data_IF_083776607252
#
_entry.id   IF_083776607252
#
_cell.length_a   1.000
_cell.length_b   1.000
_cell.length_c   1.000
_cell.angle_alpha   90.00
_cell.angle_beta   90.00
_cell.angle_gamma   90.00
#
_symmetry.space_group_name_H-M   'P 1'
#
loop_
_entity.id
_entity.type
_entity.pdbx_description
1 polymer ?
#
# COMPACT_ATOMS: atom_id res chain seq x y z
N UNK A 1 53.06 29.71 -18.10
CA UNK A 1 52.25 28.08 -17.95
C UNK A 1 51.32 28.05 -17.46
N UNK A 2 49.97 28.61 -17.79
CA UNK A 2 49.30 28.97 -17.22
C UNK A 2 47.85 28.15 -16.56
N UNK A 3 47.91 27.91 -15.24
CA UNK A 3 47.21 26.88 -14.47
C UNK A 3 45.56 26.64 -14.74
N UNK A 4 45.43 25.77 -15.99
CA UNK A 4 43.99 25.53 -16.16
C UNK A 4 42.85 25.81 -15.56
N UNK A 5 42.21 26.85 -15.68
CA UNK A 5 40.64 27.05 -15.54
C UNK A 5 39.94 25.93 -15.05
N UNK A 6 39.90 25.36 -13.80
CA UNK A 6 39.35 24.24 -14.01
C UNK A 6 37.54 24.38 -14.14
N UNK A 7 37.56 23.29 -15.27
CA UNK A 7 35.95 23.27 -15.76
C UNK A 7 34.94 23.60 -14.80
N UNK A 8 33.99 24.28 -15.08
CA UNK A 8 32.96 24.76 -14.08
C UNK A 8 32.32 23.72 -13.48
N UNK A 9 32.48 22.68 -14.02
CA UNK A 9 31.76 21.15 -13.72
C UNK A 9 32.15 20.33 -12.87
N UNK A 10 33.70 20.86 -13.01
CA UNK A 10 34.62 19.88 -11.92
C UNK A 10 34.94 21.12 -10.79
N UNK A 11 34.80 22.28 -10.85
CA UNK A 11 34.56 23.06 -9.72
C UNK A 11 33.29 22.68 -8.87
N UNK A 12 32.17 22.51 -9.72
CA UNK A 12 31.15 22.12 -8.96
C UNK A 12 30.81 20.43 -8.10
N UNK A 13 31.19 19.82 -9.07
CA UNK A 13 31.52 18.74 -8.38
C UNK A 13 32.36 18.47 -7.15
N UNK A 14 33.17 19.01 -7.09
CA UNK A 14 34.46 18.98 -5.91
C UNK A 14 33.94 19.94 -4.92
N UNK A 15 32.66 20.98 -5.02
CA UNK A 15 32.34 21.30 -3.89
C UNK A 15 31.23 20.66 -3.84
N UNK A 16 30.53 19.75 -4.64
CA UNK A 16 29.47 18.68 -3.79
C UNK A 16 29.51 17.69 -3.01
N UNK A 17 31.46 17.28 -3.62
CA UNK A 17 31.71 16.36 -2.64
C UNK A 17 32.19 16.82 -1.29
N UNK A 18 32.79 17.53 -1.12
CA UNK A 18 33.20 18.75 0.16
C UNK A 18 32.28 18.78 0.84
N UNK A 19 30.79 19.10 0.14
CA UNK A 19 30.21 19.58 1.02
C UNK A 19 28.91 18.40 2.13
N UNK A 20 29.30 17.09 1.07
CA UNK A 20 29.02 15.64 1.19
C UNK A 20 29.92 15.01 2.64
N UNK A 21 31.36 15.19 2.45
CA UNK A 21 32.10 14.71 3.16
C UNK A 21 32.14 15.66 4.69
N UNK A 22 32.26 17.07 4.46
CA UNK A 22 31.95 17.44 5.99
C UNK A 22 31.10 18.04 6.98
N UNK A 23 29.61 16.99 6.29
CA UNK A 23 28.12 16.45 7.03
C UNK A 23 28.49 15.94 8.71
N UNK A 24 28.13 16.27 9.13
CA UNK A 24 28.12 15.50 10.75
C UNK A 24 27.47 14.05 10.64
N UNK A 25 28.46 12.63 10.55
CA UNK A 25 28.33 11.07 10.69
C UNK A 25 28.08 11.66 8.77
N UNK A 26 28.43 11.88 8.10
CA UNK A 26 28.63 11.86 6.78
C UNK A 26 29.05 10.58 6.12
N UNK A 27 30.12 9.65 6.72
CA UNK A 27 30.24 8.54 6.50
C UNK A 27 28.96 7.58 6.39
N UNK A 28 27.74 7.24 7.61
CA UNK A 28 26.63 7.01 7.72
C UNK A 28 25.99 7.23 6.72
N UNK A 29 25.85 7.73 6.27
CA UNK A 29 24.96 9.45 5.22
C UNK A 29 25.35 8.39 3.97
N UNK A 30 26.59 8.30 3.53
CA UNK A 30 27.01 7.63 2.23
C UNK A 30 26.39 6.64 1.65
N UNK A 31 25.75 5.27 2.90
CA UNK A 31 25.10 4.41 2.12
C UNK A 31 23.73 5.18 1.75
N UNK A 32 23.17 6.39 1.58
CA UNK A 32 22.15 6.81 0.94
C UNK A 32 22.51 7.33 -0.27
N UNK A 33 23.56 8.23 -0.26
CA UNK A 33 23.71 9.14 -1.92
C UNK A 33 23.59 8.82 -3.02
N UNK A 34 23.38 7.27 -3.05
CA UNK A 34 23.00 6.56 -4.10
C UNK A 34 21.61 5.80 -4.40
N UNK A 35 20.83 6.69 -3.47
CA UNK A 35 19.61 6.36 -3.29
C UNK A 35 18.83 5.05 -2.40
N UNK A 36 18.00 5.66 -1.62
CA UNK A 36 17.56 4.82 -0.54
C UNK A 36 16.62 3.51 -0.92
N UNK A 37 16.27 3.30 -2.17
CA UNK A 37 15.61 2.31 -2.66
C UNK A 37 16.28 0.78 -2.79
N UNK A 38 16.21 0.06 -3.79
CA UNK A 38 16.76 -1.09 -4.30
C UNK A 38 16.70 -2.65 -3.65
N UNK A 39 16.81 -3.58 -4.25
CA UNK A 39 16.71 -4.93 -3.62
C UNK A 39 17.82 -5.32 -2.73
N UNK A 40 18.98 -4.57 -2.56
CA UNK A 40 20.12 -4.91 -1.71
C UNK A 40 19.96 -4.28 -0.51
N UNK A 41 18.23 -3.60 -0.41
CA UNK A 41 18.17 -2.63 0.82
C UNK A 41 17.62 -3.93 2.08
N UNK A 42 17.54 -3.74 2.95
CA UNK A 42 17.37 -5.09 4.55
C UNK A 42 15.62 -4.76 4.33
N UNK A 43 15.01 -6.21 4.28
CA UNK A 43 13.43 -6.15 4.21
C UNK A 43 12.99 -4.97 5.30
N UNK A 44 13.07 -5.19 5.71
CA UNK A 44 12.65 -4.45 7.19
C UNK A 44 12.75 -2.99 6.85
N UNK A 45 13.84 -2.05 6.44
CA UNK A 45 14.19 -0.83 6.22
C UNK A 45 12.76 -0.56 5.00
N UNK A 46 13.12 -1.58 3.91
CA UNK A 46 12.08 -1.50 2.75
C UNK A 46 10.38 -1.44 3.16
N UNK A 47 10.02 -2.44 4.51
CA UNK A 47 8.69 -2.11 4.70
C UNK A 47 8.52 -0.62 5.54
N UNK A 48 9.86 -0.23 6.53
CA UNK A 48 9.69 0.86 7.01
C UNK A 48 9.33 2.26 6.29
N UNK A 49 9.97 2.24 4.80
CA UNK A 49 10.06 3.20 3.82
C UNK A 49 8.39 3.18 3.08
N UNK A 50 7.84 1.89 3.46
CA UNK A 50 6.54 1.76 2.96
C UNK A 50 5.27 2.72 3.96
N UNK A 51 5.75 2.28 4.91
CA UNK A 51 4.61 2.53 6.11
C UNK A 51 4.80 4.15 6.34
N UNK A 52 6.19 4.47 5.87
CA UNK A 52 6.27 6.08 6.27
C UNK A 52 5.64 7.21 5.12
N UNK A 53 5.88 6.36 4.08
CA UNK A 53 5.02 6.85 2.27
C UNK A 53 3.53 6.59 2.86
N UNK A 54 3.41 5.52 3.24
CA UNK A 54 1.53 5.69 3.36
C UNK A 54 1.10 7.00 4.34
N UNK A 55 1.67 6.88 5.53
CA UNK A 55 1.82 7.78 6.86
C UNK A 55 1.44 9.62 6.01
N UNK A 56 2.22 9.33 5.07
CA UNK A 56 2.60 10.74 4.84
C UNK A 56 1.54 11.10 3.55
N UNK A 57 1.51 10.02 2.60
CA UNK A 57 0.39 10.49 1.96
C UNK A 57 -0.81 10.75 2.91
N UNK A 58 -1.63 9.87 3.93
CA UNK A 58 -2.70 10.06 4.45
C UNK A 58 -3.09 11.84 5.06
N UNK A 59 -1.72 12.30 5.20
CA UNK A 59 -1.34 13.54 5.98
C UNK A 59 -1.71 14.34 5.08
N UNK A 60 -0.48 14.42 3.68
CA UNK A 60 -0.65 15.53 2.55
C UNK A 60 -1.62 15.36 1.57
N UNK A 61 -2.41 14.27 1.69
CA UNK A 61 -3.22 13.57 0.53
C UNK A 61 -2.36 14.16 -1.26
N UNK A 62 -1.05 14.09 -0.97
CA UNK A 62 -0.32 14.37 -2.22
C UNK A 62 0.01 12.95 -2.95
N UNK A 63 -0.87 12.40 -3.72
CA UNK A 63 -0.64 11.19 -4.39
C UNK A 63 0.34 11.34 -5.72
N UNK A 64 1.07 12.38 -6.39
CA UNK A 64 1.05 12.05 -7.25
C UNK A 64 2.79 11.87 -6.66
N UNK A 65 3.44 12.61 -5.27
CA UNK A 65 4.76 12.55 -4.62
C UNK A 65 4.80 10.90 -3.99
N UNK A 66 3.33 10.62 -3.55
CA UNK A 66 3.13 9.07 -3.09
C UNK A 66 3.90 8.27 -4.06
N UNK A 67 3.41 8.27 -5.15
CA UNK A 67 3.69 7.44 -6.07
C UNK A 67 5.00 7.63 -7.15
N UNK A 68 5.78 8.63 -6.71
CA UNK A 68 6.78 8.80 -7.07
C UNK A 68 7.81 8.06 -5.57
N UNK A 69 7.42 8.14 -4.71
CA UNK A 69 7.86 7.44 -3.37
C UNK A 69 7.82 5.95 -3.45
N UNK A 70 7.28 5.45 -4.06
CA UNK A 70 7.02 4.27 -4.42
C UNK A 70 7.88 3.58 -5.74
N UNK A 71 8.04 4.22 -6.96
CA UNK A 71 8.86 4.05 -7.98
C UNK A 71 10.14 4.34 -7.54
N UNK A 72 10.89 5.21 -6.74
CA UNK A 72 11.93 5.37 -6.09
C UNK A 72 12.61 4.64 -4.70
N UNK A 73 11.48 3.32 -3.93
CA UNK A 73 11.93 2.27 -3.76
C UNK A 73 12.41 0.97 -4.37
N UNK A 74 12.42 1.22 -5.89
CA UNK A 74 13.20 0.64 -6.75
C UNK A 74 13.21 -1.28 -6.24
N UNK A 75 12.21 -1.64 -6.22
CA UNK A 75 11.72 -2.62 -5.83
C UNK A 75 10.02 -3.72 -6.32
N UNK A 76 10.04 -3.59 -7.34
CA UNK A 76 8.73 -4.05 -7.86
C UNK A 76 8.54 -5.27 -7.69
N UNK A 77 9.00 -6.78 -7.43
CA UNK A 77 9.02 -7.53 -6.76
C UNK A 77 8.66 -7.81 -5.61
N UNK A 78 8.70 -6.59 -4.92
CA UNK A 78 7.89 -6.30 -3.44
C UNK A 78 6.77 -5.72 -2.96
N UNK A 79 6.40 -5.22 -4.26
CA UNK A 79 4.91 -4.35 -4.22
C UNK A 79 3.77 -4.92 -3.30
N UNK A 80 3.44 -6.47 -3.50
CA UNK A 80 2.89 -7.05 -2.88
C UNK A 80 3.27 -6.57 -1.29
N UNK A 81 3.91 -5.89 -1.00
CA UNK A 81 4.39 -5.42 0.65
C UNK A 81 3.57 -4.16 1.04
N UNK A 82 3.40 -3.45 -0.47
CA UNK A 82 3.00 -2.39 -0.22
C UNK A 82 1.54 -2.20 0.04
N UNK A 83 1.09 -3.22 -1.17
CA UNK A 83 -0.34 -3.66 -1.20
C UNK A 83 -1.02 -4.41 0.21
N UNK A 84 -0.38 -5.04 0.97
CA UNK A 84 -0.12 -5.38 1.86
C UNK A 84 -0.42 -4.46 3.16
N UNK A 85 0.77 -3.88 3.58
CA UNK A 85 0.81 -2.87 4.22
C UNK A 85 -0.72 -1.26 4.34
N UNK A 86 -0.95 -1.42 3.12
CA UNK A 86 -2.25 -0.54 2.88
C UNK A 86 -3.83 -0.36 3.02
N UNK A 87 -3.52 -1.97 2.58
CA UNK A 87 -4.94 -2.85 3.23
C UNK A 87 -4.84 -2.88 4.74
N UNK A 88 -3.57 -3.80 5.66
CA UNK A 88 -3.84 -3.87 7.08
C UNK A 88 -3.72 -1.99 7.61
N UNK A 89 -3.78 -1.13 6.71
CA UNK A 89 -3.52 0.43 7.78
C UNK A 89 -5.48 0.85 7.53
N UNK A 90 -5.68 0.33 6.51
CA UNK A 90 -7.27 0.83 6.24
C UNK A 90 -8.50 -0.32 7.36
N UNK A 91 -7.93 -1.54 7.30
CA UNK A 91 -8.50 -2.09 8.48
C UNK A 91 -8.17 -1.50 10.19
N UNK A 92 -7.36 -1.33 10.27
CA UNK A 92 -6.92 -0.83 11.74
C UNK A 92 -7.53 0.79 12.16
N UNK A 93 -7.57 1.64 10.95
CA UNK A 93 -7.96 2.70 10.94
C UNK A 93 -9.66 3.09 11.17
N UNK A 94 -10.43 2.17 11.02
CA UNK A 94 -11.38 2.10 11.13
C UNK A 94 -12.18 3.84 10.64
N UNK A 95 -11.66 4.77 9.68
CA UNK A 95 -12.11 5.32 8.86
C UNK A 95 -12.54 5.61 7.25
N UNK A 96 -13.50 5.77 7.02
CA UNK A 96 -14.31 5.38 6.02
C UNK A 96 -13.52 6.95 4.93
N UNK A 97 -13.09 7.33 5.17
CA UNK A 97 -12.46 8.91 4.36
C UNK A 97 -10.79 8.16 4.31
N UNK A 98 -10.17 7.55 5.08
CA UNK A 98 -8.87 6.97 4.78
C UNK A 98 -9.25 5.49 4.42
N UNK A 99 -10.36 4.87 4.37
CA UNK A 99 -10.24 3.74 3.75
C UNK A 99 -10.68 4.32 1.77
N UNK A 100 -11.17 5.75 1.88
CA UNK A 100 -11.76 6.30 0.38
C UNK A 100 -10.24 6.48 -0.39
N UNK A 101 -9.30 6.70 0.54
CA UNK A 101 -8.13 8.10 0.15
C UNK A 101 -7.03 6.57 -0.21
N UNK A 102 -6.96 5.45 0.71
CA UNK A 102 -5.95 4.21 0.28
C UNK A 102 -6.75 3.24 -0.90
N UNK A 103 -8.05 3.46 -1.23
CA UNK A 103 -8.40 2.98 -2.01
C UNK A 103 -8.27 3.71 -3.47
N UNK A 104 -8.13 4.83 -3.42
CA UNK A 104 -7.84 5.58 -5.04
C UNK A 104 -6.51 5.67 -4.50
N UNK A 105 -5.40 5.93 -3.93
CA UNK A 105 -4.01 5.26 -3.91
C UNK A 105 -3.94 3.89 -4.84
N UNK A 106 -4.34 2.71 -3.95
CA UNK A 106 -4.17 1.44 -5.24
C UNK A 106 -4.89 1.24 -6.05
N UNK A 107 -6.04 1.82 -6.96
CA UNK A 107 -6.62 2.09 -7.86
C UNK A 107 -5.64 3.18 -8.68
N UNK A 108 -4.87 4.26 -8.43
CA UNK A 108 -4.31 4.84 -9.02
C UNK A 108 -2.83 4.04 -9.44
N UNK A 109 -2.06 3.44 -8.39
CA UNK A 109 -1.19 2.50 -8.74
C UNK A 109 -1.40 1.65 -10.19
N UNK A 110 -2.61 1.32 -9.62
CA UNK A 110 -2.71 -0.07 -10.60
C UNK A 110 -3.14 0.47 -12.08
N UNK A 111 -4.00 2.00 -12.47
CA UNK A 111 -4.20 2.14 -13.68
C UNK A 111 -3.21 2.77 -14.30
N UNK A 112 -1.90 3.22 -13.53
CA UNK A 112 -0.20 3.69 -14.17
C UNK A 112 0.38 2.41 -14.24
N UNK A 113 0.16 1.49 -14.18
CA UNK A 113 1.05 -0.16 -14.39
C UNK A 113 2.02 0.04 -12.97
N UNK A 114 1.64 0.97 -12.01
CA UNK A 114 2.86 1.09 -10.90
C UNK A 114 3.00 -0.82 -9.97
N UNK A 115 2.19 -0.87 -9.63
CA UNK A 115 1.40 -1.70 -9.22
C UNK A 115 1.17 -2.94 -10.62
N UNK A 116 1.66 -3.97 -10.60
CA UNK A 116 1.34 -5.09 -11.47
C UNK A 116 0.00 -5.76 -10.73
N UNK A 117 -0.94 -6.26 -11.59
CA UNK A 117 -1.93 -7.06 -11.12
C UNK A 117 -1.32 -8.06 -10.10
N UNK A 118 -0.27 -9.08 -10.97
CA UNK A 118 -0.04 -9.86 -9.68
C UNK A 118 0.51 -9.58 -8.25
N UNK A 119 0.87 -7.99 -8.56
CA UNK A 119 1.87 -7.77 -6.87
C UNK A 119 0.28 -7.53 -6.40
N UNK A 120 -0.82 -6.86 -6.74
CA UNK A 120 -1.85 -6.27 -6.49
C UNK A 120 -2.91 -7.58 -5.54
N UNK A 121 -3.13 -8.68 -5.91
CA UNK A 121 -3.98 -9.79 -5.89
C UNK A 121 -2.92 -10.17 -5.12
N UNK A 122 -1.33 -10.62 -4.78
CA UNK A 122 -0.69 -10.91 -3.99
C UNK A 122 -0.72 -10.62 -2.52
N UNK A 123 -0.89 -8.94 -2.54
CA UNK A 123 -0.90 -8.03 -1.57
C UNK A 123 -1.98 -8.38 -0.67
N UNK A 124 -3.66 -8.64 -1.37
CA UNK A 124 -4.54 -9.00 -1.26
C UNK A 124 -4.84 -10.48 -0.27
N UNK A 125 -4.16 -11.58 -1.36
CA UNK A 125 -4.34 -12.79 -1.01
C UNK A 125 -3.56 -12.84 0.60
N UNK A 126 -2.40 -12.23 0.78
CA UNK A 126 -1.43 -12.22 1.73
C UNK A 126 -2.37 -11.63 3.22
N UNK A 127 -3.49 -10.68 3.33
CA UNK A 127 -3.64 -10.25 3.84
C UNK A 127 -5.00 -11.47 4.47
N UNK A 128 -5.62 -12.02 3.45
CA UNK A 128 -6.37 -12.64 3.75
C UNK A 128 -6.00 -14.10 4.21
N UNK A 129 -4.58 -14.53 4.24
CA UNK A 129 -3.46 -15.65 5.04
C UNK A 129 -4.09 -15.61 6.15
N UNK A 130 -3.67 -13.88 6.74
CA UNK A 130 -3.15 -13.31 7.86
C UNK A 130 -4.49 -13.62 8.61
N UNK A 131 -5.76 -13.46 7.88
CA UNK A 131 -6.74 -12.76 8.69
C UNK A 131 -7.10 -13.09 10.31
N UNK A 132 -6.70 -15.12 10.33
CA UNK A 132 -6.46 -15.38 11.81
C UNK A 132 -6.07 -14.53 13.17
N UNK A 133 -4.88 -13.95 12.62
CA UNK A 133 -4.15 -13.12 12.97
C UNK A 133 -4.40 -11.71 13.54
N UNK A 134 -4.86 -11.01 12.54
CA UNK A 134 -5.40 -9.78 12.44
C UNK A 134 -6.36 -9.61 12.71
N UNK A 135 -7.28 -10.32 13.40
CA UNK A 135 -8.67 -10.62 14.02
C UNK A 135 -8.71 -10.10 15.73
N UNK A 136 -7.24 -10.86 15.91
CA UNK A 136 -6.42 -11.00 17.14
C UNK A 136 -6.57 -9.36 18.05
N UNK A 137 -6.35 -8.34 16.96
CA UNK A 137 -5.61 -7.55 17.18
C UNK A 137 -6.98 -6.31 17.06
N UNK A 138 -7.44 -6.75 15.98
CA UNK A 138 -8.78 -6.29 14.81
C UNK A 138 -10.03 -7.13 15.06
N UNK A 139 -11.05 -7.09 16.15
CA UNK A 139 -12.18 -7.66 16.06
C UNK A 139 -13.45 -7.84 14.93
N UNK A 140 -13.51 -6.59 14.57
CA UNK A 140 -14.17 -6.10 13.37
C UNK A 140 -13.27 -6.39 11.82
N UNK A 141 -11.84 -7.06 11.59
CA UNK A 141 -11.24 -7.05 10.51
C UNK A 141 -11.93 -8.26 9.68
N UNK A 142 -12.73 -8.84 9.39
CA UNK A 142 -13.54 -9.02 8.03
C UNK A 142 -14.34 -8.48 7.64
N UNK A 143 -15.14 -7.96 8.42
CA UNK A 143 -16.20 -7.08 7.97
C UNK A 143 -15.81 -5.90 7.30
N UNK A 144 -13.98 -5.31 7.88
CA UNK A 144 -13.42 -4.19 6.88
C UNK A 144 -13.11 -4.48 5.89
N UNK A 145 -12.57 -5.63 5.89
CA UNK A 145 -11.92 -6.38 4.79
C UNK A 145 -12.63 -6.58 3.53
N UNK A 146 -14.30 -6.99 4.05
CA UNK A 146 -15.27 -7.06 2.99
C UNK A 146 -15.82 -6.23 2.30
N UNK A 147 -15.98 -4.71 3.25
CA UNK A 147 -16.19 -3.22 3.04
C UNK A 147 -14.95 -2.91 1.77
N UNK A 148 -13.67 -2.98 2.26
CA UNK A 148 -12.73 -2.19 1.84
C UNK A 148 -12.33 -3.03 1.03
N UNK A 149 -12.73 -4.29 0.32
CA UNK A 149 -12.23 -4.87 -1.18
C UNK A 149 -14.03 -4.35 -2.03
N UNK A 150 -14.91 -4.65 -1.68
CA UNK A 150 -16.03 -3.97 -2.45
C UNK A 150 -15.93 -2.47 -3.03
N UNK A 151 -15.28 -1.53 -1.78
CA UNK A 151 -14.72 -0.45 -1.96
C UNK A 151 -14.00 -0.24 -3.54
N UNK A 152 -12.65 -1.22 -3.57
CA UNK A 152 -11.72 -1.59 -4.24
C UNK A 152 -12.53 -1.67 -5.72
N UNK A 153 -13.10 -3.12 -5.70
CA UNK A 153 -13.99 -3.37 -7.04
C UNK A 153 -14.64 -2.09 -7.41
N UNK A 154 -14.83 -1.31 -7.04
CA UNK A 154 -15.51 0.32 -7.72
C UNK A 154 -14.43 0.48 -9.08
N UNK A 155 -13.25 0.91 -8.33
CA UNK A 155 -12.02 1.56 -8.97
C UNK A 155 -11.26 0.76 -9.95
N UNK A 156 -11.10 -0.71 -9.19
CA UNK A 156 -10.23 -1.35 -10.32
C UNK A 156 -10.85 -2.97 -9.83
N UNK A 157 -10.36 -3.72 -10.94
CA UNK A 157 -10.55 -5.58 -10.83
C UNK A 157 -9.46 -6.04 -10.26
N UNK A 158 -9.60 -6.50 -8.93
CA UNK A 158 -8.87 -7.88 -8.72
C UNK A 158 -8.82 -8.94 -9.36
N UNK A 159 -8.41 -10.26 -9.08
CA UNK A 159 -8.05 -11.59 -9.89
C UNK A 159 -9.28 -12.37 -9.13
N UNK A 160 -9.89 -12.85 -10.06
CA UNK A 160 -11.16 -13.83 -9.79
C UNK A 160 -11.06 -14.89 -9.09
N UNK A 161 -9.35 -15.46 -8.42
CA UNK A 161 -8.97 -15.93 -7.60
C UNK A 161 -9.11 -15.78 -6.49
N UNK A 162 -8.37 -13.63 -6.23
CA UNK A 162 -8.67 -13.12 -4.83
C UNK A 162 -10.12 -13.27 -4.12
N UNK A 163 -11.08 -12.50 -5.24
CA UNK A 163 -12.54 -12.57 -5.40
C UNK A 163 -13.16 -13.79 -4.66
N UNK A 164 -12.55 -14.85 -4.73
CA UNK A 164 -13.33 -16.62 -4.43
C UNK A 164 -13.07 -16.42 -3.29
N UNK A 165 -11.68 -16.34 -2.42
CA UNK A 165 -11.11 -16.03 -1.43
C UNK A 165 -11.76 -15.33 -0.15
N UNK A 166 -12.60 -13.83 -1.04
CA UNK A 166 -12.71 -12.77 0.16
C UNK A 166 -13.97 -13.42 1.34
N UNK A 167 -13.84 -13.14 2.49
CA UNK A 167 -15.36 -13.48 3.14
C UNK A 167 -16.28 -12.66 2.72
N UNK A 168 -16.89 -13.61 1.95
CA UNK A 168 -18.49 -13.12 1.52
C UNK A 168 -18.94 -13.28 3.03
N UNK A 169 -19.40 -11.74 2.95
CA UNK A 169 -20.92 -11.36 4.16
C UNK A 169 -21.70 -12.64 4.33
N UNK A 170 -21.60 -13.66 4.97
CA UNK A 170 -22.14 -14.64 5.26
C UNK A 170 -23.53 -13.94 5.62
N UNK A 171 -25.04 -14.06 4.60
CA UNK A 171 -26.45 -13.00 4.30
C UNK A 171 -26.39 -13.63 6.14
N UNK A 172 -26.62 -12.32 6.69
CA UNK A 172 -27.13 -12.34 8.34
C UNK A 172 -27.81 -13.78 8.45
N UNK A 173 -27.48 -14.33 9.43
CA UNK A 173 -28.06 -15.64 10.11
C UNK A 173 -29.49 -15.01 10.33
N UNK A 174 -30.23 -15.17 9.17
CA UNK A 174 -31.84 -15.42 9.05
C UNK A 174 -32.47 -16.86 9.46
N UNK A 175 -31.38 -17.63 10.38
CA UNK A 175 -31.62 -19.09 10.76
C UNK A 175 -31.47 -18.43 12.21
N UNK A 176 -32.20 -18.26 13.43
CA UNK A 176 -32.38 -18.60 14.45
C UNK A 176 -32.06 -20.34 14.47
N UNK A 177 -31.42 -20.86 15.42
CA UNK A 177 -30.97 -22.39 15.26
C UNK A 177 -32.21 -23.21 15.40
N UNK A 178 -33.63 -22.71 15.74
CA UNK A 178 -34.65 -23.14 15.71
C UNK A 178 -35.56 -23.70 14.20
N UNK A 179 -35.58 -22.60 13.39
CA UNK A 179 -36.36 -22.67 12.17
C UNK A 179 -35.72 -23.48 11.14
N UNK A 180 -34.93 -24.70 11.14
CA UNK A 180 -34.97 -25.36 10.01
C UNK A 180 -34.54 -25.34 8.53
N UNK A 181 -33.55 -23.74 8.63
CA UNK A 181 -33.49 -23.37 7.43
C UNK A 181 -34.15 -22.51 6.31
N UNK A 182 -35.36 -22.11 6.60
CA UNK A 182 -36.19 -21.73 6.06
C UNK A 182 -35.75 -20.35 5.52
N UNK A 183 -35.48 -20.20 4.35
CA UNK A 183 -34.81 -18.50 3.78
C UNK A 183 -36.58 -17.18 4.03
N UNK A 184 -36.40 -16.69 5.19
CA UNK A 184 -37.66 -15.64 5.07
C UNK A 184 -37.63 -14.99 3.77
N UNK A 185 -38.42 -14.63 2.92
CA UNK A 185 -38.68 -14.30 2.00
C UNK A 185 -39.31 -12.66 2.21
N UNK A 186 -39.15 -11.81 2.19
CA UNK A 186 -39.58 -10.35 2.22
C UNK A 186 -39.27 -9.68 0.70
N UNK A 187 -40.47 -9.71 0.01
CA UNK A 187 -41.16 -9.05 -1.12
C UNK A 187 -40.99 -7.87 -1.06
N UNK A 188 -39.79 -7.51 -1.66
CA UNK A 188 -39.91 -5.87 -1.79
C UNK A 188 -41.20 -5.30 -2.70
N UNK A 189 -41.93 -5.22 -2.39
CA UNK A 189 -42.70 -4.23 -3.38
C UNK A 189 -41.86 -3.46 -4.43
N UNK A 190 -42.33 -4.04 -5.68
CA UNK A 190 -41.49 -2.39 -6.55
C UNK A 190 -42.20 -1.24 -6.88
N UNK A 191 -41.48 -0.04 -6.70
CA UNK A 191 -42.46 1.33 -6.92
C UNK A 191 -43.01 1.36 -8.50
N UNK A 192 -44.30 1.37 -8.98
CA UNK A 192 -45.55 1.31 -10.01
C UNK A 192 -44.67 0.25 -11.01
#
# INVERSE_FOLDING_TARGET
>A
MDKTDANAHAKQAIQRAETLLSMKQGMVRLDNIWGVGGGIRPVKSLIRQIQLLLKEYLTSSDLTEAMRCVRDLEVPHFHHELVYETVLLALETVNSSVEEQLCTFLAELSRRGIVTPDQMDRGFLRVLEDMSDIVLDVPLAYIMLDRFSERCQHKFRLGDHVLKRMPTRGRKRFVSEGDGGVIKDHALKLRE
#
